data_IF_393312369625
#
_entry.id   IF_393312369625
#
_cell.length_a   1.000
_cell.length_b   1.000
_cell.length_c   1.000
_cell.angle_alpha   90.00
_cell.angle_beta   90.00
_cell.angle_gamma   90.00
#
_symmetry.space_group_name_H-M   'P 1'
#
loop_
_entity.id
_entity.type
_entity.pdbx_description
1 polymer ?
#
# COMPACT_ATOMS: atom_id res chain seq x y z
N UNK A 1 -1.96 19.33 -42.62
CA UNK A 1 -2.48 20.08 -41.32
C UNK A 1 -2.38 18.73 -39.93
N UNK A 2 -0.98 18.39 -39.74
CA UNK A 2 -0.95 17.66 -38.34
C UNK A 2 -1.52 18.52 -37.24
N UNK A 3 -2.44 17.80 -36.55
CA UNK A 3 -2.61 17.83 -35.43
C UNK A 3 -1.80 17.54 -34.24
N UNK A 4 -0.84 18.10 -33.44
CA UNK A 4 0.17 17.79 -32.38
C UNK A 4 -1.26 17.39 -31.73
N UNK A 5 -0.94 16.52 -30.75
CA UNK A 5 -1.47 15.73 -29.85
C UNK A 5 -0.22 16.21 -28.40
N UNK A 6 -1.12 17.40 -27.95
CA UNK A 6 -0.94 17.92 -26.55
C UNK A 6 -0.76 16.62 -26.01
N UNK A 7 0.62 16.22 -25.79
CA UNK A 7 1.13 15.31 -24.60
C UNK A 7 0.86 16.38 -22.99
N UNK A 8 -0.19 15.61 -22.46
CA UNK A 8 -0.71 16.50 -20.95
C UNK A 8 0.75 16.24 -20.05
N UNK A 9 1.53 16.82 -20.19
CA UNK A 9 2.61 17.02 -19.05
C UNK A 9 1.59 16.70 -17.99
N UNK A 10 2.39 15.26 -17.26
CA UNK A 10 1.32 14.96 -16.02
C UNK A 10 2.19 16.02 -15.49
N UNK A 11 1.44 16.40 -14.36
CA UNK A 11 2.28 17.34 -13.29
C UNK A 11 2.61 16.54 -12.06
N UNK A 12 3.85 16.48 -11.34
CA UNK A 12 4.69 16.02 -10.13
C UNK A 12 3.58 16.11 -9.56
N UNK A 13 2.47 14.53 -9.55
CA UNK A 13 1.88 14.36 -8.73
C UNK A 13 2.31 14.62 -7.46
N UNK A 14 1.29 15.27 -6.26
CA UNK A 14 1.71 15.32 -4.75
C UNK A 14 1.81 13.71 -4.48
N UNK A 15 2.46 13.78 -2.83
CA UNK A 15 2.51 11.95 -2.70
C UNK A 15 1.05 11.81 -2.17
N UNK A 16 1.21 10.58 -2.01
CA UNK A 16 -0.54 9.98 -2.05
C UNK A 16 0.21 8.96 -0.65
N UNK A 17 -1.08 9.24 0.21
CA UNK A 17 -1.28 8.03 1.11
C UNK A 17 -2.51 7.14 1.14
N UNK A 18 -2.48 6.16 1.34
CA UNK A 18 -3.37 5.13 1.51
C UNK A 18 -3.49 4.18 2.55
N UNK A 19 -4.27 3.25 2.48
CA UNK A 19 -4.37 2.22 3.17
C UNK A 19 -4.43 1.21 2.71
N UNK A 20 -3.75 -0.41 2.90
CA UNK A 20 -3.84 -1.65 2.79
C UNK A 20 -4.31 -2.17 4.01
N UNK A 21 -5.55 -3.34 3.75
CA UNK A 21 -5.25 -4.21 5.24
C UNK A 21 -4.52 -5.74 4.86
N UNK A 22 -3.85 -6.01 6.11
CA UNK A 22 -3.40 -7.50 6.19
C UNK A 22 -4.41 -8.16 7.35
N UNK A 23 -4.83 -8.93 6.59
CA UNK A 23 -5.83 -9.94 7.18
C UNK A 23 -5.09 -11.44 7.59
N UNK A 24 -5.34 -12.11 8.94
CA UNK A 24 -4.78 -12.95 9.06
C UNK A 24 -5.79 -13.75 10.07
N UNK A 25 -5.80 -14.96 9.82
CA UNK A 25 -5.91 -16.31 10.51
C UNK A 25 -5.74 -16.55 12.19
N UNK A 26 -6.60 -17.30 12.65
CA UNK A 26 -6.01 -17.68 14.17
C UNK A 26 -4.96 -18.07 14.41
N UNK A 27 -4.23 -18.83 12.73
CA UNK A 27 -2.94 -19.95 12.88
C UNK A 27 -2.08 -18.74 12.89
N UNK A 28 -2.33 -17.65 12.54
CA UNK A 28 -1.27 -16.27 11.83
C UNK A 28 -1.16 -15.39 13.19
N UNK A 29 -1.78 -15.83 14.32
CA UNK A 29 -2.05 -14.89 15.29
C UNK A 29 -0.60 -14.13 16.04
N UNK A 30 0.54 -14.78 15.98
CA UNK A 30 1.45 -15.00 16.35
C UNK A 30 2.70 -13.88 15.04
N UNK A 31 2.32 -13.74 13.79
CA UNK A 31 2.34 -12.81 13.44
C UNK A 31 1.76 -11.83 13.07
N UNK A 32 0.67 -11.62 13.53
CA UNK A 32 -0.24 -10.63 13.85
C UNK A 32 0.29 -9.97 14.90
N UNK A 33 0.64 -10.62 16.04
CA UNK A 33 1.63 -9.66 17.04
C UNK A 33 2.64 -9.62 17.23
N UNK A 34 3.20 -9.80 16.01
CA UNK A 34 4.78 -9.57 15.69
C UNK A 34 4.66 -8.29 14.79
N UNK A 35 3.71 -8.61 13.75
CA UNK A 35 3.85 -7.15 12.99
C UNK A 35 3.44 -6.06 13.90
N UNK A 36 2.02 -5.70 14.30
CA UNK A 36 1.84 -5.13 15.77
C UNK A 36 2.80 -4.96 16.67
N UNK A 37 4.00 -4.96 16.84
CA UNK A 37 4.62 -4.43 17.67
C UNK A 37 5.78 -3.46 17.42
N UNK A 38 5.47 -2.69 18.10
CA UNK A 38 6.74 -1.40 18.07
C UNK A 38 7.85 -1.77 16.87
N UNK A 39 8.38 -1.29 16.11
CA UNK A 39 9.96 -1.33 15.51
C UNK A 39 9.78 -2.83 14.68
N UNK A 40 8.54 -3.53 14.13
CA UNK A 40 8.28 -4.93 13.76
C UNK A 40 8.98 -5.07 12.04
N UNK A 41 10.10 -5.63 12.23
CA UNK A 41 10.86 -6.07 11.07
C UNK A 41 9.90 -6.82 9.92
N UNK A 42 8.89 -7.20 10.36
CA UNK A 42 7.71 -7.27 9.40
C UNK A 42 7.20 -6.41 8.46
N UNK A 43 7.40 -4.78 8.83
CA UNK A 43 7.21 -4.15 8.25
C UNK A 43 7.68 -4.06 7.06
N UNK A 44 9.37 -3.90 7.36
CA UNK A 44 10.06 -3.81 6.33
C UNK A 44 10.36 -4.79 5.51
N UNK A 45 9.50 -6.11 5.96
CA UNK A 45 9.51 -7.39 4.73
C UNK A 45 8.93 -6.85 3.53
N UNK A 46 7.85 -6.71 4.57
CA UNK A 46 6.13 -5.95 3.58
C UNK A 46 6.90 -4.98 2.45
N UNK A 47 7.35 -3.90 2.77
CA UNK A 47 7.64 -2.76 2.02
C UNK A 47 9.22 -3.36 1.35
N UNK A 48 9.74 -4.79 1.06
CA UNK A 48 10.67 -5.11 0.56
C UNK A 48 9.66 -5.79 -0.80
N UNK A 49 8.62 -6.40 -0.17
CA UNK A 49 7.92 -7.76 -0.95
C UNK A 49 6.90 -6.33 -1.86
N UNK A 50 6.27 -5.46 -1.65
CA UNK A 50 5.89 -4.74 -2.54
C UNK A 50 6.42 -4.09 -3.43
N UNK A 51 7.85 -3.43 -3.10
CA UNK A 51 9.09 -2.47 -4.11
C UNK A 51 9.00 -3.52 -5.17
N UNK A 52 9.19 -5.22 -4.73
CA UNK A 52 9.45 -6.06 -5.89
C UNK A 52 8.92 -6.23 -6.71
N UNK A 53 7.12 -6.47 -5.87
CA UNK A 53 6.33 -6.67 -6.94
C UNK A 53 5.51 -5.71 -7.92
N UNK A 54 5.87 -4.12 -7.17
CA UNK A 54 5.44 -3.10 -8.34
C UNK A 54 6.84 -2.08 -8.47
N UNK A 55 7.50 -2.54 -9.48
CA UNK A 55 8.69 -1.93 -9.52
C UNK A 55 8.56 -0.04 -9.29
N UNK A 56 9.15 0.26 -8.39
CA UNK A 56 9.02 1.69 -7.76
C UNK A 56 10.52 1.78 -6.79
N UNK A 57 11.16 2.79 -6.90
CA UNK A 57 12.50 3.07 -5.87
C UNK A 57 11.57 2.93 -4.48
N UNK A 58 12.62 1.95 -3.95
CA UNK A 58 12.59 2.13 -2.47
C UNK A 58 12.64 2.95 -1.87
N UNK A 59 12.87 3.93 -2.08
CA UNK A 59 12.39 5.45 -1.16
C UNK A 59 11.41 6.05 -1.26
N UNK A 60 11.17 5.84 -2.51
CA UNK A 60 9.58 6.38 -2.97
C UNK A 60 8.20 5.51 -1.83
N UNK A 61 8.57 4.15 -1.45
CA UNK A 61 7.37 3.35 -0.66
C UNK A 61 8.10 3.59 0.52
N UNK A 62 6.96 4.29 1.23
CA UNK A 62 7.03 4.63 2.55
C UNK A 62 5.74 3.75 3.89
N UNK A 63 6.36 3.14 4.06
CA UNK A 63 5.02 2.27 5.28
C UNK A 63 5.36 3.25 6.34
N UNK A 64 4.20 3.42 6.99
CA UNK A 64 3.88 4.11 8.35
C UNK A 64 3.88 3.21 9.40
N UNK A 65 4.50 3.08 10.34
CA UNK A 65 5.19 2.23 11.60
C UNK A 65 3.36 2.46 12.71
N UNK A 66 2.98 3.63 12.42
CA UNK A 66 1.68 3.60 12.69
C UNK A 66 0.56 2.81 11.91
N UNK A 67 0.88 2.01 12.14
CA UNK A 67 -0.68 0.29 11.99
C UNK A 67 -1.97 0.85 13.05
N UNK A 68 -3.26 0.56 12.33
CA UNK A 68 -4.08 0.27 13.38
C UNK A 68 -5.20 -1.13 12.93
N UNK A 69 -5.09 -1.31 14.42
CA UNK A 69 -6.36 -2.63 14.71
C UNK A 69 -7.62 -2.06 14.36
N UNK A 70 -7.85 -3.39 13.55
CA UNK A 70 -9.65 -3.30 13.20
C UNK A 70 -10.45 -3.53 13.91
N UNK A 71 -10.53 -3.34 15.16
CA UNK A 71 -11.10 -4.10 16.13
C UNK A 71 -12.84 -3.80 15.79
N UNK A 72 -13.63 -4.80 15.24
CA UNK A 72 -14.81 -4.85 15.42
C UNK A 72 -15.21 -5.59 16.69
N UNK A 73 -15.88 -4.78 17.14
CA UNK A 73 -16.83 -5.57 18.68
C UNK A 73 -16.73 -6.65 18.58
N UNK A 74 -17.42 -7.41 17.43
CA UNK A 74 -18.08 -8.53 17.29
C UNK A 74 -17.56 -10.05 16.54
N UNK A 75 -15.93 -9.59 15.96
CA UNK A 75 -15.08 -10.34 14.93
C UNK A 75 -13.99 -10.77 15.57
N UNK A 76 -13.54 -11.92 15.81
CA UNK A 76 -11.97 -12.33 16.05
C UNK A 76 -11.41 -11.75 14.03
N UNK A 77 -11.05 -10.63 14.38
CA UNK A 77 -10.75 -10.23 12.99
C UNK A 77 -9.33 -9.73 13.18
N UNK A 78 -8.14 -10.70 13.18
CA UNK A 78 -6.97 -10.02 13.24
C UNK A 78 -6.46 -9.29 12.17
N UNK A 79 -7.27 -7.93 11.68
CA UNK A 79 -7.32 -7.56 10.91
C UNK A 79 -6.06 -6.07 10.98
N UNK A 80 -5.12 -5.52 10.32
CA UNK A 80 -4.11 -4.31 10.52
C UNK A 80 -4.29 -3.51 9.12
N UNK A 81 -4.30 -1.99 9.59
CA UNK A 81 -4.58 -1.20 8.47
C UNK A 81 -2.62 -0.77 8.66
N UNK A 82 -2.46 -0.72 7.31
CA UNK A 82 -1.20 -0.08 7.48
C UNK A 82 -1.10 0.81 6.25
N UNK A 83 -0.76 1.97 6.64
CA UNK A 83 -0.48 3.32 6.29
C UNK A 83 0.78 3.07 5.07
N UNK A 84 0.69 3.69 3.63
CA UNK A 84 1.72 3.25 2.43
C UNK A 84 1.53 4.38 2.16
N UNK A 85 2.50 5.40 2.00
CA UNK A 85 2.82 7.15 1.62
C UNK A 85 3.42 6.67 0.22
N UNK A 86 3.22 6.79 -0.97
CA UNK A 86 4.00 6.78 -2.27
C UNK A 86 4.53 8.22 -2.64
N UNK A 87 5.74 8.71 -2.41
CA UNK A 87 6.26 10.04 -2.86
C UNK A 87 6.27 9.80 -4.42
N UNK A 88 6.44 11.35 -4.69
CA UNK A 88 6.74 11.32 -5.90
C UNK A 88 7.67 11.28 -6.29
N UNK A 89 7.88 11.29 -8.44
CA UNK A 89 9.08 11.25 -8.82
C UNK A 89 10.35 12.28 -8.30
N UNK A 90 11.64 11.99 -8.04
CA UNK A 90 12.31 13.04 -7.58
C UNK A 90 12.93 14.18 -8.68
N UNK A 91 12.72 12.84 -9.97
CA UNK A 91 12.78 14.01 -11.21
C UNK A 91 11.56 13.90 -12.42
N UNK A 92 11.23 14.97 -13.28
CA UNK A 92 9.89 14.91 -14.05
C UNK A 92 10.46 14.60 -15.60
N UNK A 93 11.56 13.50 -15.38
CA UNK A 93 12.71 13.50 -16.48
C UNK A 93 11.31 11.99 -17.39
N UNK A 94 10.34 11.85 -16.97
CA UNK A 94 8.99 10.53 -17.40
C UNK A 94 10.03 8.81 -17.21
N UNK A 95 11.12 8.96 -16.56
CA UNK A 95 11.61 7.40 -16.18
C UNK A 95 11.01 7.27 -15.18
N UNK A 96 10.67 8.00 -14.06
CA UNK A 96 10.32 7.51 -13.03
C UNK A 96 9.11 7.59 -13.11
N UNK A 97 8.24 6.64 -12.29
CA UNK A 97 6.40 6.25 -12.19
C UNK A 97 5.71 6.86 -11.79
N UNK A 98 4.67 7.46 -12.15
CA UNK A 98 3.63 8.70 -11.67
C UNK A 98 3.41 7.61 -10.11
N UNK A 99 2.99 8.71 -9.45
CA UNK A 99 2.42 8.18 -8.13
C UNK A 99 0.78 7.64 -8.36
N UNK A 100 0.28 7.79 -9.70
CA UNK A 100 -1.02 7.29 -9.82
C UNK A 100 -1.11 6.24 -10.40
N UNK A 101 0.16 6.13 -11.10
CA UNK A 101 -0.06 4.42 -11.35
C UNK A 101 0.68 3.47 -10.69
N UNK A 102 1.64 4.02 -9.64
CA UNK A 102 1.91 3.35 -8.20
C UNK A 102 0.85 2.95 -7.61
N UNK A 103 -0.10 3.36 -7.48
CA UNK A 103 -0.80 3.10 -6.48
C UNK A 103 -2.35 2.30 -7.05
N UNK A 104 -2.58 2.45 -8.62
CA UNK A 104 -3.52 1.63 -9.45
C UNK A 104 -2.66 0.58 -9.26
N UNK A 105 -1.31 0.15 -9.63
CA UNK A 105 -0.54 -1.10 -9.44
C UNK A 105 -0.96 -1.87 -8.07
N UNK A 106 -0.73 -0.60 -7.16
CA UNK A 106 -1.00 -1.73 -5.95
C UNK A 106 -2.85 -1.93 -5.34
N UNK A 107 -3.21 -1.41 -6.02
CA UNK A 107 -4.23 -1.89 -6.15
C UNK A 107 -5.21 -3.30 -6.96
N UNK A 108 -4.34 -3.01 -7.97
CA UNK A 108 -4.85 -4.61 -8.88
C UNK A 108 -3.99 -5.71 -8.19
N UNK A 109 -2.61 -5.60 -7.32
CA UNK A 109 -1.77 -6.49 -7.52
C UNK A 109 -2.47 -6.76 -5.71
N UNK A 110 -3.16 -6.16 -5.09
CA UNK A 110 -3.95 -6.88 -3.83
C UNK A 110 -5.02 -7.42 -4.29
N UNK A 111 -5.89 -6.70 -5.23
CA UNK A 111 -7.28 -7.53 -5.67
C UNK A 111 -7.22 -8.45 -6.26
N UNK A 112 -5.96 -8.63 -6.80
CA UNK A 112 -5.66 -10.11 -8.08
C UNK A 112 -4.74 -11.11 -7.29
N UNK A 113 -4.52 -10.55 -6.39
CA UNK A 113 -3.61 -11.38 -5.04
C UNK A 113 -3.73 -13.23 -5.21
N UNK A 114 -4.57 -13.56 -5.39
CA UNK A 114 -4.80 -15.19 -5.83
C UNK A 114 -4.54 -15.58 -6.82
N UNK A 115 -4.17 -14.85 -8.09
CA UNK A 115 -3.28 -14.95 -9.69
C UNK A 115 -2.16 -14.41 -9.99
N UNK A 116 -1.55 -13.57 -8.31
CA UNK A 116 -0.06 -13.09 -9.02
C UNK A 116 1.07 -13.66 -7.86
N UNK A 117 2.13 -13.71 -8.00
CA UNK A 117 2.86 -13.93 -7.21
C UNK A 117 3.23 -13.61 -5.48
N UNK A 118 2.76 -12.44 -4.92
CA UNK A 118 2.39 -11.92 -4.08
C UNK A 118 2.19 -12.86 -2.57
N UNK A 119 1.13 -13.54 -3.48
CA UNK A 119 0.60 -14.86 -2.49
C UNK A 119 1.57 -16.01 -2.05
N UNK A 120 2.70 -15.60 -2.85
CA UNK A 120 3.61 -16.62 -2.15
C UNK A 120 5.04 -16.19 -1.53
N UNK A 121 4.62 -14.50 -1.48
CA UNK A 121 5.48 -14.02 -0.11
C UNK A 121 5.35 -14.16 1.18
N UNK A 122 5.96 -13.54 2.00
CA UNK A 122 6.45 -14.25 3.40
C UNK A 122 4.74 -12.68 4.36
N UNK A 123 4.83 -11.82 4.03
CA UNK A 123 4.20 -10.68 4.72
C UNK A 123 2.64 -10.72 3.58
N UNK A 124 2.98 -10.65 2.58
CA UNK A 124 2.11 -9.75 1.85
C UNK A 124 1.08 -10.57 1.57
N UNK A 125 1.37 -11.82 1.72
CA UNK A 125 0.39 -13.13 1.71
C UNK A 125 -0.72 -13.02 1.95
N UNK A 126 -0.61 -12.02 3.30
CA UNK A 126 -2.14 -11.50 4.25
C UNK A 126 -2.49 -10.68 4.09
N UNK A 127 -2.49 -9.74 2.72
CA UNK A 127 -3.01 -8.49 2.34
C UNK A 127 -4.73 -9.23 1.79
N UNK A 128 -5.20 -8.07 2.09
CA UNK A 128 -6.61 -8.24 2.11
C UNK A 128 -7.51 -7.96 0.64
N UNK A 129 -7.72 -8.65 -0.34
CA UNK A 129 -7.73 -8.75 -1.49
C UNK A 129 -9.49 -7.79 -1.26
N UNK A 130 -10.22 -7.91 -0.66
CA UNK A 130 -11.27 -7.49 -0.61
C UNK A 130 -11.50 -6.11 -0.31
N UNK A 131 -10.40 -5.57 0.41
CA UNK A 131 -10.43 -3.90 1.25
C UNK A 131 -9.47 -3.54 -0.15
N UNK A 132 -8.45 -4.32 -0.80
CA UNK A 132 -7.83 -3.31 -1.87
C UNK A 132 -7.30 -2.26 -1.15
N UNK A 133 -6.73 -1.41 -2.18
CA UNK A 133 -6.26 0.17 -1.53
C UNK A 133 -7.27 1.55 -1.45
N UNK A 134 -7.24 1.87 -0.01
CA UNK A 134 -8.67 3.05 -0.10
C UNK A 134 -7.37 4.40 0.30
N UNK A 135 -7.11 5.07 -0.80
CA UNK A 135 -6.63 6.74 -0.70
C UNK A 135 -6.97 7.53 0.57
N UNK A 136 -5.95 8.32 1.08
CA UNK A 136 -6.74 8.97 2.15
C UNK A 136 -6.52 10.11 1.73
N UNK A 137 -7.70 10.80 1.88
CA UNK A 137 -7.86 12.29 1.19
C UNK A 137 -7.54 12.77 2.60
N UNK A 138 -6.69 14.37 3.07
CA UNK A 138 -5.58 14.80 3.94
C UNK A 138 -7.50 15.92 4.62
N UNK A 139 -8.45 15.92 3.84
CA UNK A 139 -10.03 16.71 4.46
C UNK A 139 -10.54 15.34 5.38
N UNK A 140 -10.11 14.02 5.84
CA UNK A 140 -11.58 13.47 6.13
C UNK A 140 -10.16 12.81 7.61
N UNK A 141 -9.37 13.24 8.00
CA UNK A 141 -8.85 13.58 9.72
C UNK A 141 -9.64 14.39 10.65
N UNK A 142 -10.74 14.80 10.43
CA UNK A 142 -11.09 15.72 10.84
C UNK A 142 -12.39 15.31 11.23
N UNK A 143 -12.75 14.11 11.33
CA UNK A 143 -14.40 13.39 11.69
C UNK A 143 -14.44 12.43 12.63
N UNK A 144 -13.05 11.91 13.36
CA UNK A 144 -12.95 11.11 14.07
C UNK A 144 -12.25 11.57 16.04
N UNK A 145 -12.41 12.54 16.20
CA UNK A 145 -12.09 13.22 17.63
C UNK A 145 -13.22 13.06 18.17
#
# INVERSE_FOLDING_TARGET
MMKEYLITQEKPTDSITATICLNFDNKNINLYNAINSKNSSLLQQLKNELVYSIPIDSRRLILNENIQKVQNKNSNDNKILVFITIIPPITNNNIERNTISVIKDLNELVKQKKYNLILNKSIAKFLDENYGVQKICKYKTLLYL
#
